data_IF_726201695999
#
_entry.id   IF_726201695999
#
_cell.length_a   1.000
_cell.length_b   1.000
_cell.length_c   1.000
_cell.angle_alpha   90.00
_cell.angle_beta   90.00
_cell.angle_gamma   90.00
#
_symmetry.space_group_name_H-M   'P 1'
#
loop_
_entity.id
_entity.type
_entity.pdbx_description
1 polymer ?
#
# COMPACT_ATOMS: atom_id res chain seq x y z
N UNK A 1 1.70 66.91 43.17
CA UNK A 1 0.22 67.25 42.53
C UNK A 1 -0.71 66.15 42.53
N UNK A 2 -1.84 66.49 41.95
CA UNK A 2 -2.93 64.86 42.16
C UNK A 2 -2.82 64.08 41.12
N UNK A 3 -1.77 64.82 39.56
CA UNK A 3 -1.41 64.22 38.46
C UNK A 3 -0.48 62.98 38.40
N UNK A 4 0.65 63.52 39.47
CA UNK A 4 1.76 62.45 40.02
C UNK A 4 1.13 60.93 40.31
N UNK A 5 -0.43 61.12 41.32
CA UNK A 5 -1.03 60.06 41.90
C UNK A 5 -1.85 59.39 40.67
N UNK A 6 -2.31 60.14 40.14
CA UNK A 6 -2.97 59.24 38.82
C UNK A 6 -2.31 58.26 37.78
N UNK A 7 -1.29 58.74 37.58
CA UNK A 7 0.05 58.14 36.59
C UNK A 7 0.43 57.06 37.42
N UNK A 8 0.33 57.20 38.84
CA UNK A 8 1.16 55.52 39.73
C UNK A 8 0.08 54.95 39.46
N UNK A 9 -1.04 55.27 39.58
CA UNK A 9 -2.17 54.09 40.00
C UNK A 9 -2.35 53.25 38.49
N UNK A 10 -2.63 54.24 37.25
CA UNK A 10 -2.07 53.95 36.20
C UNK A 10 -1.12 52.43 36.14
N UNK A 11 -0.18 52.79 35.75
CA UNK A 11 1.01 51.92 36.01
C UNK A 11 0.99 50.76 36.84
N UNK A 12 0.25 51.37 38.06
CA UNK A 12 0.06 50.15 39.16
C UNK A 12 -0.90 48.65 38.40
N UNK A 13 -2.04 49.55 37.70
CA UNK A 13 -2.54 48.48 37.23
C UNK A 13 -2.38 47.62 35.64
N UNK A 14 -1.24 49.03 34.99
CA UNK A 14 -0.65 48.04 34.05
C UNK A 14 -0.02 46.90 34.92
N UNK A 15 0.58 46.93 35.51
CA UNK A 15 1.41 46.26 35.88
C UNK A 15 0.79 44.74 36.33
N UNK A 16 0.11 44.90 37.27
CA UNK A 16 -1.28 43.91 37.33
C UNK A 16 -1.86 43.17 36.22
N UNK A 17 -1.87 43.77 35.57
CA UNK A 17 -2.42 43.10 34.35
C UNK A 17 -1.14 42.39 33.78
N UNK A 18 -0.52 43.18 33.55
CA UNK A 18 0.81 42.27 32.55
C UNK A 18 0.94 40.62 33.48
N UNK A 19 1.15 41.20 34.75
CA UNK A 19 1.47 40.22 35.59
C UNK A 19 0.44 38.76 35.68
N UNK A 20 -0.87 38.81 35.53
CA UNK A 20 -1.83 38.08 35.16
C UNK A 20 -1.67 37.23 33.85
N UNK A 21 -1.97 38.05 32.79
CA UNK A 21 -1.43 37.84 31.40
C UNK A 21 -0.25 36.60 31.38
N UNK A 22 1.06 37.25 32.17
CA UNK A 22 2.11 36.55 32.04
C UNK A 22 1.72 34.72 32.91
N UNK A 23 1.13 35.17 33.97
CA UNK A 23 0.53 33.60 34.57
C UNK A 23 -0.34 32.91 33.69
N UNK A 24 -1.53 33.57 33.04
CA UNK A 24 -2.03 32.56 32.25
C UNK A 24 -1.58 31.91 30.99
N UNK A 25 -0.32 32.70 30.49
CA UNK A 25 0.68 32.55 29.34
C UNK A 25 1.33 31.40 29.86
N UNK A 26 2.27 31.53 31.20
CA UNK A 26 2.71 30.69 31.72
C UNK A 26 2.23 28.79 31.94
N UNK A 27 0.95 29.39 32.30
CA UNK A 27 -0.22 27.84 32.63
C UNK A 27 -0.55 27.37 31.22
N UNK A 28 -0.69 28.09 29.81
CA UNK A 28 -0.54 27.50 29.06
C UNK A 28 0.46 26.84 27.85
N UNK A 29 1.66 27.48 28.55
CA UNK A 29 3.32 27.05 28.36
C UNK A 29 3.42 25.43 29.25
N UNK A 30 2.85 25.02 30.33
CA UNK A 30 3.00 24.18 30.84
C UNK A 30 2.09 23.20 30.39
N UNK A 31 0.86 23.73 29.88
CA UNK A 31 -0.07 22.34 29.50
C UNK A 31 0.53 22.16 27.64
N UNK A 32 0.61 23.11 27.05
CA UNK A 32 1.51 22.72 25.76
C UNK A 32 2.51 22.11 25.84
N UNK A 33 3.43 21.95 27.16
CA UNK A 33 4.31 20.93 27.48
C UNK A 33 4.02 19.57 27.53
N UNK A 34 2.66 19.31 27.88
CA UNK A 34 2.02 17.98 28.93
C UNK A 34 1.85 17.32 27.40
N UNK A 35 0.98 17.89 26.64
CA UNK A 35 0.70 17.41 25.48
C UNK A 35 1.40 17.07 24.62
N UNK A 36 2.56 17.75 24.42
CA UNK A 36 3.85 17.61 23.49
C UNK A 36 4.66 16.05 24.30
N UNK A 37 4.83 15.69 25.20
CA UNK A 37 5.22 14.57 26.15
C UNK A 37 4.29 13.64 25.59
N UNK A 38 2.80 13.84 26.02
CA UNK A 38 2.03 12.98 25.55
C UNK A 38 1.54 12.42 24.05
N UNK A 39 1.75 13.43 23.06
CA UNK A 39 2.34 12.89 21.61
C UNK A 39 2.95 12.16 21.60
N UNK A 40 4.27 12.47 22.01
CA UNK A 40 5.98 11.83 21.69
C UNK A 40 5.85 10.27 22.14
N UNK A 41 5.03 10.01 23.07
CA UNK A 41 4.66 8.57 23.87
C UNK A 41 3.93 7.97 22.55
N UNK A 42 2.90 8.71 22.28
CA UNK A 42 2.00 8.31 21.21
C UNK A 42 3.18 7.72 19.79
N UNK A 43 3.80 8.98 19.19
CA UNK A 43 4.48 8.68 17.98
C UNK A 43 5.36 7.33 17.89
N UNK A 44 5.92 7.21 19.15
CA UNK A 44 6.93 5.72 19.46
C UNK A 44 5.83 4.51 19.10
N UNK A 45 4.70 4.39 19.85
CA UNK A 45 3.85 3.52 19.58
C UNK A 45 3.25 3.10 18.48
N UNK A 46 3.05 4.28 17.56
CA UNK A 46 2.70 4.07 16.01
C UNK A 46 4.05 3.44 15.20
N UNK A 47 5.13 3.89 15.68
CA UNK A 47 6.83 3.64 14.99
C UNK A 47 6.21 1.85 14.96
N UNK A 48 6.55 1.52 16.40
CA UNK A 48 6.42 0.00 16.63
C UNK A 48 5.34 -0.51 15.75
N UNK A 49 4.12 -0.40 15.76
CA UNK A 49 2.51 -0.67 15.25
C UNK A 49 2.87 -0.80 13.82
N UNK A 50 3.41 0.07 13.21
CA UNK A 50 4.14 -0.06 11.54
C UNK A 50 4.73 -0.38 10.96
N UNK A 51 6.22 -0.27 12.09
CA UNK A 51 7.31 -1.78 11.38
C UNK A 51 6.67 -3.37 12.03
N UNK A 52 5.78 -3.12 12.66
CA UNK A 52 5.21 -4.68 12.91
C UNK A 52 3.72 -4.85 11.67
N UNK A 53 3.26 -3.76 11.33
CA UNK A 53 2.62 -3.96 9.77
C UNK A 53 3.53 -4.60 8.83
N UNK A 54 4.80 -3.61 8.11
CA UNK A 54 5.19 -3.33 7.25
C UNK A 54 6.21 -5.43 7.21
N UNK A 55 6.36 -6.00 8.11
CA UNK A 55 6.90 -6.90 8.68
C UNK A 55 5.88 -8.09 8.06
N UNK A 56 4.22 -8.19 8.23
CA UNK A 56 2.95 -9.03 8.09
C UNK A 56 2.88 -8.26 6.36
N UNK A 57 3.03 -7.55 6.32
CA UNK A 57 2.88 -6.92 4.64
C UNK A 57 4.07 -7.94 3.94
N UNK A 58 5.29 -7.87 4.14
CA UNK A 58 6.58 -8.79 3.72
C UNK A 58 6.23 -10.01 3.52
N UNK A 59 5.77 -10.52 4.50
CA UNK A 59 5.56 -11.90 4.66
C UNK A 59 4.46 -12.19 3.83
N UNK A 60 2.85 -11.77 3.86
CA UNK A 60 2.13 -12.15 2.73
C UNK A 60 2.60 -11.69 1.73
N UNK A 61 3.01 -11.02 1.04
CA UNK A 61 3.47 -10.45 -0.38
C UNK A 61 4.64 -12.28 -0.75
N UNK A 62 5.86 -12.48 0.53
CA UNK A 62 6.29 -13.84 0.17
C UNK A 62 5.03 -14.72 0.05
N UNK A 63 4.42 -15.00 0.72
CA UNK A 63 3.32 -15.93 0.33
C UNK A 63 2.22 -16.37 -0.70
N UNK A 64 2.43 -14.86 -1.61
CA UNK A 64 1.30 -14.99 -2.45
C UNK A 64 1.87 -15.21 -3.45
N UNK A 65 3.94 -14.75 -3.87
CA UNK A 65 4.46 -15.04 -5.18
C UNK A 65 4.70 -16.65 -5.05
N UNK A 66 5.02 -17.10 -3.64
CA UNK A 66 5.07 -18.64 -3.52
C UNK A 66 3.52 -19.08 -4.44
N UNK A 67 2.74 -18.83 -3.67
CA UNK A 67 1.35 -19.70 -4.22
C UNK A 67 1.14 -19.28 -5.26
N UNK A 68 1.49 -18.13 -6.04
CA UNK A 68 1.41 -17.95 -7.66
C UNK A 68 2.15 -18.76 -8.22
N UNK A 69 3.85 -18.70 -7.65
CA UNK A 69 4.56 -20.08 -8.70
C UNK A 69 4.30 -21.22 -8.26
N UNK A 70 3.54 -21.64 -7.31
CA UNK A 70 2.76 -22.80 -7.19
C UNK A 70 1.63 -23.24 -8.40
N UNK A 71 0.80 -21.95 -8.19
CA UNK A 71 -0.60 -22.36 -9.38
C UNK A 71 0.08 -22.22 -11.03
N UNK A 72 1.22 -21.80 -11.11
CA UNK A 72 1.93 -21.51 -12.41
C UNK A 72 2.33 -22.42 -12.32
N UNK A 73 3.25 -23.51 -11.85
CA UNK A 73 4.40 -24.08 -12.12
C UNK A 73 4.22 -25.12 -13.66
N UNK A 74 3.23 -25.72 -13.92
CA UNK A 74 2.70 -26.16 -15.13
C UNK A 74 2.37 -25.40 -16.09
N UNK A 75 2.38 -23.90 -15.87
CA UNK A 75 1.73 -22.85 -17.22
C UNK A 75 2.81 -22.88 -18.44
N UNK A 76 2.94 -22.89 -19.44
CA UNK A 76 3.33 -22.91 -20.17
C UNK A 76 3.10 -21.48 -21.11
N UNK A 77 4.08 -20.58 -21.41
CA UNK A 77 3.69 -18.60 -22.53
C UNK A 77 4.12 -19.45 -23.96
N UNK A 78 3.20 -19.32 -24.74
CA UNK A 78 3.39 -19.47 -25.79
C UNK A 78 3.91 -17.98 -26.54
N UNK A 79 4.47 -17.34 -27.40
CA UNK A 79 5.14 -16.24 -27.79
C UNK A 79 5.50 -16.24 -29.09
N UNK A 80 4.33 -15.18 -30.21
CA UNK A 80 4.67 -14.82 -31.41
C UNK A 80 3.76 -15.79 -32.17
N UNK A 81 2.45 -16.15 -31.57
CA UNK A 81 1.22 -16.62 -32.33
C UNK A 81 0.60 -15.85 -32.72
N UNK A 82 -0.04 -15.51 -34.12
CA UNK A 82 -0.78 -14.74 -34.45
C UNK A 82 -2.15 -14.81 -33.71
N UNK A 83 -3.08 -13.68 -33.62
CA UNK A 83 -4.56 -13.44 -32.93
C UNK A 83 -5.32 -14.34 -34.29
N UNK A 84 -5.32 -13.96 -35.45
CA UNK A 84 -6.30 -14.81 -36.57
C UNK A 84 -6.09 -16.08 -36.26
N UNK A 85 -4.79 -16.58 -36.55
CA UNK A 85 -4.76 -18.12 -36.41
C UNK A 85 -5.44 -18.63 -35.29
N UNK A 86 -5.07 -18.28 -33.96
CA UNK A 86 -6.29 -18.78 -32.95
C UNK A 86 -7.46 -18.47 -33.17
N UNK A 87 -8.18 -17.18 -33.61
CA UNK A 87 -9.17 -17.36 -33.97
C UNK A 87 -9.86 -18.03 -35.00
N UNK A 88 -9.20 -18.62 -35.86
CA UNK A 88 -9.64 -19.58 -37.28
C UNK A 88 -9.90 -20.71 -36.33
N UNK A 89 -8.42 -21.08 -35.65
CA UNK A 89 -8.76 -22.89 -35.55
C UNK A 89 -8.55 -23.20 -33.82
N UNK A 90 -8.86 -21.88 -33.23
CA UNK A 90 -9.12 -22.35 -31.68
C UNK A 90 -7.80 -22.56 -31.01
N UNK A 91 -7.55 -22.31 -30.13
CA UNK A 91 -5.77 -22.02 -29.26
C UNK A 91 -5.74 -23.65 -28.74
N UNK A 92 -6.61 -24.24 -28.86
CA UNK A 92 -5.92 -25.98 -28.38
C UNK A 92 -5.41 -26.22 -29.51
N UNK A 93 -6.03 -26.26 -30.79
CA UNK A 93 -5.86 -26.30 -32.18
C UNK A 93 -4.66 -26.14 -32.52
N UNK A 94 -4.31 -25.00 -32.40
CA UNK A 94 -3.08 -23.91 -32.53
C UNK A 94 -1.27 -24.76 -31.78
N UNK A 95 -2.02 -25.12 -30.56
CA UNK A 95 -0.96 -25.63 -29.31
C UNK A 95 -0.62 -27.11 -29.92
N UNK A 96 -1.74 -27.80 -30.29
CA UNK A 96 -1.62 -29.37 -30.57
C UNK A 96 -0.71 -29.45 -32.20
N UNK A 97 -0.85 -28.38 -33.34
CA UNK A 97 0.14 -28.15 -34.27
C UNK A 97 1.02 -27.70 -33.95
N UNK A 98 1.96 -26.75 -33.17
CA UNK A 98 2.69 -26.65 -32.61
C UNK A 98 3.52 -27.57 -31.91
N UNK A 99 2.80 -28.30 -31.01
CA UNK A 99 3.52 -29.90 -30.42
C UNK A 99 3.98 -30.65 -31.77
N UNK A 100 3.19 -30.94 -32.74
CA UNK A 100 3.05 -31.69 -33.82
C UNK A 100 4.27 -32.05 -34.83
N UNK A 101 4.15 -30.24 -35.16
CA UNK A 101 5.55 -29.81 -36.18
C UNK A 101 6.94 -29.91 -35.57
N UNK A 102 6.60 -29.39 -33.81
CA UNK A 102 8.33 -28.90 -33.19
C UNK A 102 8.77 -30.08 -32.43
N UNK A 103 7.19 -31.03 -31.80
CA UNK A 103 8.42 -32.22 -30.84
C UNK A 103 7.31 -33.31 -31.38
N UNK A 104 7.57 -33.99 -32.76
CA UNK A 104 6.49 -35.18 -33.36
C UNK A 104 6.64 -36.52 -32.51
N UNK A 105 7.70 -36.48 -31.39
CA UNK A 105 7.46 -37.34 -30.37
C UNK A 105 6.54 -37.15 -29.37
N UNK A 106 5.94 -36.09 -28.75
CA UNK A 106 5.21 -35.56 -28.14
C UNK A 106 3.55 -35.49 -28.79
N UNK A 107 3.64 -35.35 -30.31
CA UNK A 107 2.53 -35.02 -30.85
C UNK A 107 1.87 -36.41 -30.71
N UNK A 108 2.59 -37.91 -30.67
CA UNK A 108 2.45 -39.00 -30.59
C UNK A 108 1.99 -39.23 -29.54
N UNK A 109 1.67 -38.54 -28.10
CA UNK A 109 1.29 -39.31 -26.97
C UNK A 109 0.09 -38.82 -26.93
N UNK A 110 -0.98 -39.60 -26.31
CA UNK A 110 -2.43 -39.63 -26.43
C UNK A 110 -2.97 -38.97 -24.07
N UNK A 111 -1.43 -39.01 -23.85
CA UNK A 111 -1.51 -38.80 -22.44
C UNK A 111 -1.45 -37.25 -22.05
N UNK A 112 -1.00 -36.21 -23.27
CA UNK A 112 -1.00 -34.85 -22.70
C UNK A 112 -2.38 -34.61 -22.32
N UNK A 113 -2.54 -34.50 -21.29
CA UNK A 113 -3.90 -33.42 -20.71
C UNK A 113 -3.42 -32.01 -20.65
N UNK A 114 -4.09 -31.14 -21.71
CA UNK A 114 -4.34 -29.82 -21.78
C UNK A 114 -5.36 -29.23 -21.03
N UNK A 115 -5.68 -28.84 -19.24
CA UNK A 115 -6.50 -28.78 -18.63
C UNK A 115 -7.54 -27.26 -18.70
N UNK A 116 -6.06 -26.41 -19.29
CA UNK A 116 -6.77 -24.88 -20.08
C UNK A 116 -5.88 -24.40 -21.00
N UNK A 117 -6.19 -23.77 -22.13
CA UNK A 117 -5.39 -22.93 -23.08
C UNK A 117 -6.36 -21.84 -23.46
N UNK A 118 -5.37 -20.54 -23.02
CA UNK A 118 -6.35 -19.26 -23.40
C UNK A 118 -5.24 -18.50 -24.02
N UNK A 119 -5.82 -17.26 -25.05
CA UNK A 119 -4.66 -16.15 -24.86
C UNK A 119 -4.64 -15.12 -23.61
N UNK A 120 -3.36 -14.24 -23.31
CA UNK A 120 -3.38 -13.83 -22.10
C UNK A 120 -4.09 -12.83 -23.02
N UNK A 121 -4.85 -11.99 -22.03
CA UNK A 121 -5.58 -10.73 -21.57
C UNK A 121 -4.27 -9.87 -22.58
N UNK A 122 -4.05 -8.49 -23.21
CA UNK A 122 -3.50 -7.49 -23.35
C UNK A 122 -3.77 -6.45 -22.24
N UNK A 123 -4.97 -6.36 -21.90
CA UNK A 123 -4.85 -5.24 -20.50
C UNK A 123 -5.65 -5.82 -19.60
N UNK A 124 -5.34 -6.30 -18.38
CA UNK A 124 -6.26 -6.48 -16.82
C UNK A 124 -7.11 -5.57 -17.03
N UNK A 125 -8.38 -5.65 -16.86
CA UNK A 125 -9.76 -4.83 -16.67
C UNK A 125 -9.43 -4.19 -14.76
N UNK A 126 -8.51 -3.20 -14.53
CA UNK A 126 -8.37 -2.52 -13.55
C UNK A 126 -9.81 -2.06 -12.94
N UNK A 127 -11.00 -2.44 -13.75
CA UNK A 127 -12.01 -1.71 -13.26
C UNK A 127 -12.85 -2.60 -12.37
N UNK A 128 -12.81 -4.15 -12.22
CA UNK A 128 -13.30 -5.47 -11.53
C UNK A 128 -13.07 -4.79 -9.89
N UNK A 129 -14.18 -4.08 -9.78
CA UNK A 129 -14.30 -3.90 -8.14
C UNK A 129 -14.23 -5.24 -7.59
N UNK A 130 -13.20 -5.51 -6.46
CA UNK A 130 -13.26 -6.71 -5.60
C UNK A 130 -14.62 -6.37 -4.94
N UNK A 131 -15.73 -7.48 -5.25
CA UNK A 131 -16.39 -8.09 -4.58
C UNK A 131 -16.17 -8.26 -2.57
#
# INVERSE_FOLDING_TARGET
TMELKNSCDELKNAINEMHNKMEAANERIEEAKRRIDELEDTIVEKEEAEKKRDKLIQEHERRVRELSDTIKRNNILDIGIPEEEEREKGVEAVLEQIIAENFPNLGKKTDIAIPEAQRTPLRCNVNQSSA
#
